data_IF_839555459986
#
_entry.id   IF_839555459986
#
_cell.length_a   1.000
_cell.length_b   1.000
_cell.length_c   1.000
_cell.angle_alpha   90.00
_cell.angle_beta   90.00
_cell.angle_gamma   90.00
#
_symmetry.space_group_name_H-M   'P 1'
#
loop_
_entity.id
_entity.type
_entity.pdbx_description
1 polymer ?
#
# COMPACT_ATOMS: atom_id res chain seq x y z
N UNK A 1 -12.73 -8.07 7.14
CA UNK A 1 -12.41 -6.60 8.01
C UNK A 1 -13.06 -5.52 6.45
N UNK A 2 -13.40 -4.80 6.89
CA UNK A 2 -14.13 -3.57 5.83
C UNK A 2 -12.47 -2.92 5.27
N UNK A 3 -12.76 -2.25 4.10
CA UNK A 3 -11.46 -1.52 3.51
C UNK A 3 -11.68 -0.14 4.25
N UNK A 4 -12.81 0.10 4.57
CA UNK A 4 -12.61 1.01 5.46
C UNK A 4 -12.12 1.63 6.55
N UNK A 5 -11.82 0.68 7.62
CA UNK A 5 -11.52 -0.09 8.64
C UNK A 5 -9.88 0.38 8.71
N UNK A 6 -9.54 -0.48 7.42
CA UNK A 6 -7.62 -0.01 7.14
C UNK A 6 -7.37 0.84 6.53
N UNK A 7 -8.61 1.83 5.75
CA UNK A 7 -8.38 3.35 5.56
C UNK A 7 -8.48 4.52 6.80
N UNK A 8 -8.97 4.02 8.05
CA UNK A 8 -8.96 4.49 9.19
C UNK A 8 -7.32 3.99 9.87
N UNK A 9 -7.13 2.80 9.89
CA UNK A 9 -5.84 2.49 10.41
C UNK A 9 -4.66 3.19 9.51
N UNK A 10 -4.96 2.81 8.24
CA UNK A 10 -3.52 3.71 7.42
C UNK A 10 -3.21 5.17 7.91
N UNK A 11 -4.53 5.73 8.10
CA UNK A 11 -4.49 7.38 8.25
C UNK A 11 -3.76 7.82 10.01
N UNK A 12 -4.08 6.48 10.79
CA UNK A 12 -3.82 6.77 11.93
C UNK A 12 -1.74 7.00 12.43
N UNK A 13 -1.67 5.96 10.86
CA UNK A 13 -0.19 6.09 11.39
C UNK A 13 0.33 6.45 9.83
N UNK A 14 -0.23 7.28 9.12
CA UNK A 14 0.37 8.03 7.80
C UNK A 14 1.91 8.10 7.56
N UNK A 15 2.57 8.82 8.89
CA UNK A 15 3.73 9.66 8.79
C UNK A 15 4.69 7.61 8.20
N UNK A 16 4.25 7.00 9.34
CA UNK A 16 5.32 5.62 9.51
C UNK A 16 5.01 4.71 8.28
N UNK A 17 4.12 4.53 7.80
CA UNK A 17 3.39 3.56 6.60
C UNK A 17 3.97 4.53 5.38
N UNK A 18 3.95 5.91 5.19
CA UNK A 18 5.01 6.60 4.03
C UNK A 18 6.20 6.19 3.84
N UNK A 19 6.95 6.18 5.32
CA UNK A 19 8.38 6.19 5.70
C UNK A 19 8.46 4.16 5.06
N UNK A 20 7.48 3.54 5.49
CA UNK A 20 7.69 2.14 5.03
C UNK A 20 7.37 1.79 3.73
N UNK A 21 6.60 2.48 2.98
CA UNK A 21 6.57 2.07 1.71
C UNK A 21 7.66 2.76 0.96
N UNK A 22 8.61 4.04 1.09
CA UNK A 22 9.83 4.32 0.93
C UNK A 22 10.73 3.20 1.07
N UNK A 23 11.00 2.32 2.30
CA UNK A 23 11.61 1.66 2.52
C UNK A 23 11.56 0.15 2.25
N UNK A 24 10.52 -0.01 1.77
CA UNK A 24 9.88 -1.07 1.19
C UNK A 24 10.36 -1.26 -0.32
N UNK A 25 9.84 -0.29 -1.23
CA UNK A 25 10.49 0.39 -2.48
C UNK A 25 11.86 0.21 -2.71
N UNK A 26 12.71 1.05 -2.15
CA UNK A 26 13.90 1.15 -2.51
C UNK A 26 14.42 -0.38 -1.67
N UNK A 27 14.00 -1.10 -0.99
CA UNK A 27 14.54 -2.74 -0.69
C UNK A 27 14.40 -3.52 -2.02
N UNK A 28 13.31 -3.41 -3.10
CA UNK A 28 13.32 -3.98 -4.20
C UNK A 28 14.22 -4.26 -4.89
N UNK A 29 14.78 -5.49 -5.04
CA UNK A 29 16.14 -5.61 -6.25
C UNK A 29 15.54 -5.23 -7.67
N UNK A 30 15.97 -5.29 -8.67
CA UNK A 30 15.86 -5.49 -10.26
C UNK A 30 15.02 -4.02 -10.49
N UNK A 31 14.44 -3.24 -9.45
CA UNK A 31 13.38 -2.15 -10.07
C UNK A 31 14.16 -0.62 -10.23
N UNK A 32 14.12 -0.26 -11.36
CA UNK A 32 15.11 0.74 -11.86
C UNK A 32 14.50 1.79 -11.19
N UNK A 33 15.65 3.12 -10.70
CA UNK A 33 15.58 4.40 -9.64
C UNK A 33 14.23 4.62 -10.30
N UNK A 34 14.29 4.94 -11.51
CA UNK A 34 12.88 6.01 -11.81
C UNK A 34 11.57 5.65 -11.65
N UNK A 35 11.59 4.04 -11.63
CA UNK A 35 10.41 3.56 -11.19
C UNK A 35 10.20 3.91 -10.11
N UNK A 36 11.14 3.22 -9.19
CA UNK A 36 11.14 3.41 -7.43
C UNK A 36 10.85 4.78 -7.60
N UNK A 37 11.20 5.87 -7.72
CA UNK A 37 11.00 6.89 -7.52
C UNK A 37 9.38 7.79 -8.11
N UNK A 38 8.88 7.02 -9.46
CA UNK A 38 7.69 6.85 -9.88
C UNK A 38 6.68 6.52 -8.62
N UNK A 39 7.01 5.14 -8.49
CA UNK A 39 5.81 4.48 -7.18
C UNK A 39 5.80 5.10 -5.98
N UNK A 40 7.07 5.86 -5.58
CA UNK A 40 7.08 6.24 -3.98
C UNK A 40 6.10 7.96 -4.10
N UNK A 41 5.97 8.30 -5.14
CA UNK A 41 5.42 9.35 -5.28
C UNK A 41 3.72 9.34 -5.69
N UNK A 42 3.56 8.20 -6.04
CA UNK A 42 2.29 7.38 -6.54
C UNK A 42 1.77 6.63 -5.29
N UNK A 43 2.38 5.58 -4.30
CA UNK A 43 1.81 5.13 -3.39
C UNK A 43 2.11 6.16 -2.19
N UNK A 44 1.00 6.81 -1.56
CA UNK A 44 1.16 7.54 -0.39
C UNK A 44 0.23 6.87 0.28
N UNK A 45 0.32 7.54 1.41
CA UNK A 45 -1.18 6.68 2.45
C UNK A 45 -2.29 7.21 1.93
N UNK A 46 -2.13 8.63 1.56
CA UNK A 46 -3.08 9.14 1.38
C UNK A 46 -3.63 8.88 0.41
N UNK A 47 -3.11 8.86 -0.88
CA UNK A 47 -4.01 7.89 -2.03
C UNK A 47 -4.47 6.53 -2.30
N UNK A 48 -3.70 5.29 -1.23
CA UNK A 48 -4.48 4.53 -0.70
C UNK A 48 -5.31 4.60 0.07
N UNK A 49 -5.61 5.51 1.17
CA UNK A 49 -6.61 5.55 2.10
C UNK A 49 -7.88 5.86 0.87
N UNK A 50 -7.71 6.90 -0.05
CA UNK A 50 -8.56 7.55 -0.86
C UNK A 50 -8.93 6.11 -1.81
N UNK A 51 -8.23 5.26 -2.43
CA UNK A 51 -8.38 3.76 -2.69
C UNK A 51 -9.18 3.33 -2.08
N UNK A 52 -9.13 2.90 -0.99
CA UNK A 52 -9.95 1.91 -0.35
C UNK A 52 -11.32 2.66 0.03
N UNK A 53 -11.13 4.02 0.35
CA UNK A 53 -12.53 4.43 0.42
C UNK A 53 -13.59 3.61 -0.47
N UNK A 54 -13.00 4.01 -1.73
CA UNK A 54 -14.01 3.21 -3.25
C UNK A 54 -14.55 1.99 -2.94
N UNK A 55 -13.33 1.30 -2.46
CA UNK A 55 -14.27 -0.42 -2.02
C UNK A 55 -15.15 -0.32 -1.60
N UNK A 56 -16.42 0.19 -2.10
CA UNK A 56 -17.63 0.03 -1.09
C UNK A 56 -18.24 -1.69 -1.59
N UNK A 57 -18.83 -2.36 -0.01
CA UNK A 57 -19.31 -3.72 -0.64
C UNK A 57 -18.29 -5.10 -0.42
N UNK A 58 -17.16 -4.74 -0.91
CA UNK A 58 -15.99 -5.75 -0.33
C UNK A 58 -15.22 -5.51 0.61
N UNK A 59 -15.39 -7.09 1.04
CA UNK A 59 -14.95 -8.13 1.88
C UNK A 59 -13.56 -8.69 1.98
N UNK A 60 -12.62 -8.16 2.44
CA UNK A 60 -11.29 -8.99 2.54
C UNK A 60 -10.83 -9.18 3.69
N UNK A 61 -9.63 -9.88 3.25
CA UNK A 61 -8.01 -9.56 4.44
C UNK A 61 -7.48 -8.26 4.44
N UNK A 62 -6.67 -7.58 4.77
CA UNK A 62 -6.14 -6.50 5.03
C UNK A 62 -5.33 -6.40 4.54
N UNK A 63 -4.28 -7.64 4.10
CA UNK A 63 -3.29 -7.85 3.22
C UNK A 63 -4.15 -7.91 2.05
N UNK A 64 -4.75 -8.40 1.45
CA UNK A 64 -5.49 -8.34 0.03
C UNK A 64 -5.89 -6.93 0.08
N UNK A 65 -6.79 -6.05 0.80
CA UNK A 65 -7.14 -4.52 0.53
C UNK A 65 -5.88 -4.19 -0.18
N UNK A 66 -4.95 -4.24 0.77
CA UNK A 66 -3.74 -3.38 0.55
C UNK A 66 -2.73 -3.91 -0.89
N UNK A 67 -2.48 -4.83 -1.01
CA UNK A 67 -2.28 -5.49 -2.75
C UNK A 67 -3.03 -4.79 -3.47
N UNK A 68 -4.55 -4.88 -3.51
CA UNK A 68 -5.90 -4.61 -4.28
C UNK A 68 -5.58 -3.09 -4.38
N UNK A 69 -5.13 -2.00 -3.61
CA UNK A 69 -5.23 -0.83 -3.23
C UNK A 69 -3.68 -0.21 -3.54
N UNK A 70 -2.56 -1.09 -4.03
CA UNK A 70 -1.91 -0.72 -4.55
C UNK A 70 -1.33 -1.10 -5.85
N UNK A 71 -2.07 -1.70 -6.53
CA UNK A 71 -1.94 -2.68 -8.08
C UNK A 71 -2.76 -1.04 -8.34
N UNK A 72 -3.85 -1.03 -8.40
CA UNK A 72 -5.03 -0.11 -8.31
C UNK A 72 -4.26 1.83 -8.35
N UNK A 73 -3.27 1.88 -7.64
CA UNK A 73 -2.08 3.21 -7.64
C UNK A 73 -1.56 2.83 -9.15
N UNK A 74 -0.76 1.63 -8.74
CA UNK A 74 0.12 1.16 -10.44
C UNK A 74 -0.11 0.27 -10.46
N UNK A 75 -0.70 0.50 -11.87
CA UNK A 75 -1.15 -0.47 -12.85
C UNK A 75 0.04 -0.94 -13.27
N UNK A 76 0.34 -2.38 -13.46
CA UNK A 76 1.43 -3.21 -13.75
C UNK A 76 2.44 -3.40 -13.10
N UNK A 77 2.20 -2.96 -11.81
CA UNK A 77 2.96 -3.81 -10.75
C UNK A 77 3.10 -4.99 -10.71
N UNK A 78 4.14 -5.82 -10.46
CA UNK A 78 4.05 -7.01 -10.31
C UNK A 78 3.52 -7.48 -9.00
N UNK A 79 2.57 -8.41 -8.32
CA UNK A 79 1.90 -8.44 -7.60
C UNK A 79 2.80 -9.21 -6.33
N UNK A 80 3.91 -10.03 -6.59
CA UNK A 80 4.86 -10.01 -5.69
C UNK A 80 5.47 -8.56 -4.82
N UNK A 81 5.75 -7.67 -5.67
CA UNK A 81 6.07 -6.48 -5.22
C UNK A 81 5.25 -5.28 -4.14
N UNK A 82 4.26 -5.74 -4.70
CA UNK A 82 2.70 -5.64 -3.98
C UNK A 82 2.58 -5.79 -2.54
N UNK A 83 2.73 -7.74 -2.71
CA UNK A 83 2.57 -8.58 -1.52
C UNK A 83 3.71 -8.22 -0.26
N UNK A 84 4.56 -7.55 -1.26
CA UNK A 84 5.95 -7.18 -0.32
C UNK A 84 6.15 -6.11 0.41
N UNK A 85 5.24 -5.25 -0.41
CA UNK A 85 5.14 -4.03 0.23
C UNK A 85 4.01 -3.68 1.36
N UNK A 86 2.87 -4.50 0.48
CA UNK A 86 1.48 -4.90 1.88
C UNK A 86 2.20 -5.26 3.19
N UNK A 87 3.06 -6.65 3.20
CA UNK A 87 3.29 -7.24 4.02
C UNK A 87 4.21 -6.27 4.91
N UNK A 88 5.60 -5.73 4.52
CA UNK A 88 5.55 -4.12 5.02
C UNK A 88 4.73 -3.42 6.24
N UNK A 89 3.87 -3.23 5.32
CA UNK A 89 2.14 -2.41 5.82
C UNK A 89 1.69 -2.95 7.05
N UNK A 90 1.75 -4.17 6.94
CA UNK A 90 0.95 -5.02 8.11
C UNK A 90 1.65 -4.86 9.28
N UNK A 91 3.07 -4.92 9.31
CA UNK A 91 3.80 -4.48 10.17
C UNK A 91 3.76 -3.77 11.14
N UNK A 92 3.04 -2.40 10.44
CA UNK A 92 2.84 -1.45 11.18
C UNK A 92 1.80 -1.21 11.79
N UNK A 93 0.76 -1.76 11.05
CA UNK A 93 -0.45 -1.96 11.38
C UNK A 93 -1.50 -2.66 12.30
N UNK A 94 -1.46 -2.32 13.40
CA UNK A 94 -1.92 -3.46 14.48
C UNK A 94 -3.49 -3.62 14.66
N UNK A 95 -3.68 -4.68 13.31
CA UNK A 95 -5.18 -4.90 12.96
C UNK A 95 -5.19 -6.41 12.69
#
# INVERSE_FOLDING_TARGET
MTAKAVAAALSKYAKKIDSAIDTAIDALPFVSDQNKTTWKKTLTTVALVKVLNNFIGVTDTVEGFLIKGILTLIPGMPEWIASGIAKTLMMILPI
#
